data_IF_200835485325
#
_entry.id   IF_200835485325
#
_cell.length_a   1.000
_cell.length_b   1.000
_cell.length_c   1.000
_cell.angle_alpha   90.00
_cell.angle_beta   90.00
_cell.angle_gamma   90.00
#
_symmetry.space_group_name_H-M   'P 1'
#
loop_
_entity.id
_entity.type
_entity.pdbx_description
1 polymer ?
#
# COMPACT_ATOMS: atom_id res chain seq x y z
N UNK A 1 8.44 20.92 -9.63
CA UNK A 1 9.22 19.55 -9.19
C UNK A 1 10.25 19.64 -9.54
N UNK A 2 11.50 19.27 -9.20
CA UNK A 2 12.87 19.71 -10.00
C UNK A 2 13.63 17.79 -10.32
N UNK A 3 14.45 17.45 -10.93
CA UNK A 3 15.18 16.29 -11.04
C UNK A 3 15.96 15.96 -9.81
N UNK A 4 16.15 16.83 -9.48
CA UNK A 4 16.70 16.79 -7.81
C UNK A 4 16.18 16.29 -6.72
N UNK A 5 14.61 16.55 -6.58
CA UNK A 5 13.72 16.64 -6.08
C UNK A 5 13.41 15.13 -5.96
N UNK A 6 12.86 14.90 -7.18
CA UNK A 6 12.47 12.98 -7.70
C UNK A 6 13.96 11.97 -6.89
N UNK A 7 15.10 12.73 -7.48
CA UNK A 7 16.17 11.62 -6.85
C UNK A 7 16.10 11.93 -5.31
N UNK A 8 16.34 12.93 -4.93
CA UNK A 8 15.83 12.58 -3.04
C UNK A 8 14.75 11.87 -2.42
N UNK A 9 13.90 12.16 -3.69
CA UNK A 9 12.19 10.62 -3.04
C UNK A 9 12.50 9.64 -3.35
N UNK A 10 13.57 9.14 -4.62
CA UNK A 10 13.75 7.90 -4.79
C UNK A 10 14.98 7.32 -3.44
N UNK A 11 15.72 8.19 -2.90
CA UNK A 11 16.78 7.68 -2.40
C UNK A 11 16.06 7.26 -0.57
N UNK A 12 14.87 7.91 -0.01
CA UNK A 12 14.06 7.66 0.74
C UNK A 12 12.93 6.48 0.60
N UNK A 13 12.70 6.44 -0.71
CA UNK A 13 11.91 5.10 -0.89
C UNK A 13 12.77 3.92 -0.68
N UNK A 14 13.64 3.80 -1.48
CA UNK A 14 14.98 2.62 -1.46
C UNK A 14 15.73 2.58 -0.10
N UNK A 15 15.89 3.39 1.23
CA UNK A 15 15.81 3.40 2.38
C UNK A 15 14.89 2.59 3.29
N UNK A 16 13.72 2.69 2.79
CA UNK A 16 12.60 2.33 3.45
C UNK A 16 12.14 0.77 2.68
N UNK A 17 12.36 0.92 1.44
CA UNK A 17 12.31 -0.44 0.95
C UNK A 17 13.45 -1.87 1.84
N UNK A 18 15.01 -0.97 1.99
CA UNK A 18 15.59 -1.97 2.29
C UNK A 18 15.73 -1.95 3.54
N UNK A 19 15.35 -1.14 4.83
CA UNK A 19 14.96 -1.05 6.21
C UNK A 19 13.45 -1.76 6.89
N UNK A 20 12.51 -0.66 6.17
CA UNK A 20 11.40 -1.52 6.88
C UNK A 20 10.16 -1.37 5.87
N UNK A 21 10.01 -2.16 4.94
CA UNK A 21 9.62 -2.68 3.88
C UNK A 21 8.27 -2.37 3.79
N UNK A 22 7.31 -2.97 4.93
CA UNK A 22 6.15 -2.70 5.55
C UNK A 22 5.81 -1.39 6.06
N UNK A 23 6.27 -1.00 6.53
CA UNK A 23 5.87 0.34 6.93
C UNK A 23 5.87 1.67 6.06
N UNK A 24 7.01 1.47 4.97
CA UNK A 24 7.26 1.95 3.32
C UNK A 24 5.80 2.21 2.86
N UNK A 25 5.20 0.72 3.31
CA UNK A 25 4.05 0.28 2.31
C UNK A 25 2.53 0.79 3.54
N UNK A 26 2.51 1.30 4.63
CA UNK A 26 1.41 1.09 5.38
C UNK A 26 1.91 1.57 6.90
N UNK A 27 2.36 2.78 6.49
CA UNK A 27 3.19 4.27 7.39
C UNK A 27 2.11 4.04 9.51
N UNK A 28 1.68 3.30 9.57
CA UNK A 28 1.48 2.94 11.20
C UNK A 28 2.67 3.59 12.23
N UNK A 29 2.57 4.95 12.78
CA UNK A 29 3.76 5.33 13.71
C UNK A 29 3.80 4.15 14.68
N UNK A 30 2.64 3.59 15.05
CA UNK A 30 2.88 2.52 16.15
C UNK A 30 3.43 1.66 15.60
N UNK A 31 3.52 0.88 14.52
CA UNK A 31 4.12 -0.45 13.44
C UNK A 31 5.79 0.24 13.24
N UNK A 32 6.43 1.45 13.31
CA UNK A 32 7.46 1.67 12.77
C UNK A 32 8.85 1.22 13.70
N UNK A 33 9.47 0.56 12.78
CA UNK A 33 10.83 -0.13 12.92
C UNK A 33 10.80 -1.37 12.97
N UNK A 34 10.08 -1.71 11.96
CA UNK A 34 9.49 -3.46 11.52
C UNK A 34 8.75 -4.07 12.65
N UNK A 35 7.98 -3.38 13.20
CA UNK A 35 6.56 -4.09 14.59
C UNK A 35 5.75 -4.50 13.52
N UNK A 36 5.49 -4.09 12.41
CA UNK A 36 4.42 -4.96 11.27
C UNK A 36 4.52 -6.38 11.62
N UNK A 37 3.23 -6.45 11.92
CA UNK A 37 3.38 -8.47 12.12
C UNK A 37 2.57 -8.43 10.88
N UNK A 38 3.17 -9.57 9.81
CA UNK A 38 3.18 -9.54 8.56
C UNK A 38 1.85 -10.27 8.39
N UNK A 39 1.23 -10.87 9.29
CA UNK A 39 -0.28 -11.63 8.51
C UNK A 39 -1.10 -10.37 9.00
N UNK A 40 -1.29 -9.40 10.05
CA UNK A 40 -2.28 -8.22 10.33
C UNK A 40 -2.13 -6.92 8.88
N UNK A 41 -0.65 -6.71 8.67
CA UNK A 41 -0.45 -6.27 7.34
C UNK A 41 -1.56 -6.45 5.98
N UNK A 42 -1.00 -8.06 5.58
CA UNK A 42 -1.94 -8.35 4.24
C UNK A 42 -3.56 -8.28 4.62
N UNK A 43 -3.56 -8.60 5.88
CA UNK A 43 -4.81 -8.77 6.20
C UNK A 43 -5.90 -7.36 6.36
N UNK A 44 -4.86 -6.25 6.71
CA UNK A 44 -5.07 -5.26 6.42
C UNK A 44 -5.34 -4.17 4.74
N UNK A 45 -4.76 -5.40 3.70
CA UNK A 45 -5.18 -5.36 2.52
C UNK A 45 -6.30 -5.27 2.29
N UNK A 46 -6.85 -6.63 2.25
CA UNK A 46 -8.39 -7.09 1.87
C UNK A 46 -9.05 -6.49 2.90
N UNK A 47 -9.07 -6.22 4.13
CA UNK A 47 -10.01 -5.28 4.50
C UNK A 47 -10.23 -3.88 3.76
N UNK A 48 -9.20 -3.13 3.34
CA UNK A 48 -9.18 -1.77 2.50
C UNK A 48 -9.70 -2.48 0.98
N UNK A 49 -9.86 -3.25 0.59
CA UNK A 49 -10.30 -3.67 -0.66
C UNK A 49 -11.60 -4.47 -0.86
N UNK A 50 -11.71 -4.36 0.07
CA UNK A 50 -13.31 -5.17 0.96
C UNK A 50 -14.33 -3.85 1.36
N UNK A 51 -13.72 -2.76 1.72
CA UNK A 51 -14.52 -1.51 1.77
C UNK A 51 -14.40 -0.58 0.61
N UNK A 52 -13.61 -0.66 -0.29
CA UNK A 52 -14.37 -0.20 -1.55
C UNK A 52 -15.17 -0.59 -2.48
N UNK A 53 -14.62 -2.09 -2.56
CA UNK A 53 -16.18 -3.17 -2.99
C UNK A 53 -17.43 -2.71 -2.00
N UNK A 54 -17.64 -2.13 -0.99
CA UNK A 54 -18.32 -2.05 -0.32
C UNK A 54 -19.14 -1.13 -0.82
N UNK A 55 -18.46 -0.27 -0.81
CA UNK A 55 -18.74 1.55 -1.11
C UNK A 55 -19.12 1.50 -2.44
N UNK A 56 -19.04 1.07 -3.42
CA UNK A 56 -18.97 0.88 -4.71
C UNK A 56 -20.09 0.41 -4.78
N UNK A 57 -20.78 -1.06 -4.24
CA UNK A 57 -21.70 -1.59 -3.78
C UNK A 57 -23.08 -0.39 -3.72
N UNK A 58 -22.59 0.03 -2.12
CA UNK A 58 -23.70 1.64 -1.80
C UNK A 58 -23.74 2.20 -2.56
N UNK A 59 -23.19 2.50 -3.59
CA UNK A 59 -23.53 3.48 -4.56
C UNK A 59 -24.13 3.15 -5.96
N UNK A 60 -24.16 1.66 -6.00
CA UNK A 60 -24.92 1.19 -7.43
C UNK A 60 -24.00 1.51 -8.45
N UNK A 61 -22.15 1.12 -8.13
CA UNK A 61 -21.54 1.44 -9.72
C UNK A 61 -20.98 -0.21 -9.68
N UNK A 62 -21.67 -0.51 -10.50
CA UNK A 62 -21.01 -1.43 -11.48
C UNK A 62 -19.47 -1.56 -12.20
N UNK A 63 -18.95 -2.67 -11.74
CA UNK A 63 -17.31 -2.89 -12.72
C UNK A 63 -17.35 -4.49 -12.98
N UNK A 64 -16.23 -4.34 -14.17
CA UNK A 64 -15.83 -5.61 -14.27
C UNK A 64 -14.98 -6.59 -13.34
N UNK A 65 -14.99 -7.01 -12.89
CA UNK A 65 -14.43 -7.71 -11.48
C UNK A 65 -12.97 -8.83 -12.29
N UNK A 66 -12.87 -8.72 -13.70
CA UNK A 66 -11.75 -9.29 -14.14
C UNK A 66 -10.21 -9.27 -13.42
N UNK A 67 -9.77 -8.34 -14.47
CA UNK A 67 -8.26 -7.97 -14.06
C UNK A 67 -7.90 -6.44 -13.16
N UNK A 68 -7.27 -6.27 -12.36
CA UNK A 68 -6.62 -5.20 -11.69
C UNK A 68 -5.21 -5.20 -11.75
N UNK A 69 -4.69 -3.69 -11.73
CA UNK A 69 -3.08 -3.60 -11.59
C UNK A 69 -3.20 -2.34 -10.56
N UNK A 70 -2.22 -2.87 -9.52
CA UNK A 70 -1.73 -1.92 -8.56
C UNK A 70 -1.03 -1.31 -8.39
N UNK A 71 -0.71 -0.19 -9.07
CA UNK A 71 0.44 1.32 -8.94
C UNK A 71 1.18 1.21 -7.99
N UNK A 72 2.32 0.80 -8.20
CA UNK A 72 3.18 0.97 -7.20
C UNK A 72 2.92 0.30 -5.69
N UNK A 73 2.68 -1.34 -6.17
CA UNK A 73 2.50 -2.05 -5.29
C UNK A 73 3.33 -2.69 -3.85
N UNK A 74 4.29 -2.19 -4.12
CA UNK A 74 5.76 -2.73 -2.94
C UNK A 74 5.65 -3.87 -3.10
N UNK A 75 5.37 -4.28 -1.95
CA UNK A 75 5.55 -5.48 -1.09
C UNK A 75 3.67 -6.47 -1.31
N UNK A 76 3.48 -5.45 -2.06
CA UNK A 76 1.80 -6.37 -2.80
C UNK A 76 0.66 -6.52 -2.01
N UNK A 77 0.75 -5.36 -1.03
CA UNK A 77 -0.26 -5.26 -0.09
C UNK A 77 -1.61 -5.74 -0.44
N UNK A 78 -2.30 -5.15 -1.21
CA UNK A 78 -2.99 -5.45 -1.94
C UNK A 78 -3.97 -6.90 -2.95
N UNK A 79 -2.45 -7.41 -3.16
CA UNK A 79 -2.76 -8.44 -3.74
C UNK A 79 -1.86 -9.63 -3.32
#
# INVERSE_FOLDING_TARGET
MTRRTFRALAEDWEAFGNTDPLFGILSDPTKFGGKWDVTEFFDSGRAHVQRLVDTLASLNIEYDSGACLDFGCGVGRLT
#
